data_IF_547011723908
#
_entry.id   IF_547011723908
#
_cell.length_a   1.000
_cell.length_b   1.000
_cell.length_c   1.000
_cell.angle_alpha   90.00
_cell.angle_beta   90.00
_cell.angle_gamma   90.00
#
_symmetry.space_group_name_H-M   'P 1'
#
loop_
_entity.id
_entity.type
_entity.pdbx_description
1 polymer ?
#
# COMPACT_ATOMS: atom_id res chain seq x y z
N UNK A 1 -3.59 -18.67 -13.25
CA UNK A 1 -5.07 -18.22 -13.26
C UNK A 1 -4.87 -17.55 -15.06
N UNK A 2 -5.94 -17.40 -15.93
CA UNK A 2 -5.88 -16.65 -17.15
C UNK A 2 -5.90 -14.87 -17.19
N UNK A 3 -4.88 -14.51 -16.97
CA UNK A 3 -6.00 -12.58 -16.89
C UNK A 3 -5.62 -12.28 -18.22
N UNK A 4 -6.51 -11.36 -18.85
CA UNK A 4 -6.93 -10.81 -19.78
C UNK A 4 -5.86 -9.56 -20.12
N UNK A 5 -5.35 -9.60 -21.13
CA UNK A 5 -4.17 -8.70 -21.75
C UNK A 5 -4.73 -7.84 -23.04
N UNK A 6 -4.20 -6.45 -23.32
CA UNK A 6 -4.30 -6.27 -24.79
C UNK A 6 -2.89 -5.57 -24.89
N UNK A 7 -2.59 -5.46 -26.16
CA UNK A 7 -1.51 -5.12 -27.10
C UNK A 7 -1.10 -3.56 -26.75
N UNK A 8 -0.72 -2.97 -26.54
CA UNK A 8 -0.50 -1.26 -26.32
C UNK A 8 0.17 -1.15 -27.74
N UNK A 9 -0.01 -0.03 -29.10
CA UNK A 9 0.43 0.21 -29.88
C UNK A 9 2.09 0.26 -29.78
N UNK A 10 2.75 0.08 -28.59
CA UNK A 10 4.16 0.34 -28.24
C UNK A 10 4.58 -1.22 -28.27
N UNK A 11 4.07 -1.93 -28.75
CA UNK A 11 3.83 -3.46 -28.21
C UNK A 11 4.61 -4.53 -26.78
N UNK A 12 4.07 -3.00 -26.33
CA UNK A 12 3.46 -3.80 -24.35
C UNK A 12 2.50 -4.76 -24.17
N UNK A 13 2.45 -5.65 -23.61
CA UNK A 13 1.05 -6.51 -22.85
C UNK A 13 0.61 -5.32 -21.53
N UNK A 14 -0.62 -4.88 -21.29
CA UNK A 14 -1.14 -4.18 -20.35
C UNK A 14 -2.50 -5.47 -20.22
N UNK A 15 -2.27 -5.38 -18.35
CA UNK A 15 -3.75 -6.03 -17.85
C UNK A 15 -4.51 -5.14 -18.54
N UNK A 16 -6.06 -5.95 -19.19
CA UNK A 16 -7.49 -5.49 -19.19
C UNK A 16 -8.39 -6.03 -18.19
N UNK A 17 -9.09 -5.04 -17.97
CA UNK A 17 -10.60 -5.05 -16.71
C UNK A 17 -11.12 -6.07 -17.80
N UNK A 18 -11.47 -6.12 -18.81
CA UNK A 18 -12.30 -6.77 -19.83
C UNK A 18 -12.54 -8.33 -19.31
N UNK A 19 -14.05 -8.74 -19.39
CA UNK A 19 -14.14 -10.12 -19.70
C UNK A 19 -13.29 -10.97 -19.82
N UNK A 20 -13.34 -12.62 -19.44
CA UNK A 20 -12.16 -13.33 -19.77
C UNK A 20 -13.24 -13.94 -21.18
N UNK A 21 -14.26 -13.63 -21.41
CA UNK A 21 -15.07 -14.35 -22.64
C UNK A 21 -14.78 -13.45 -24.19
N UNK A 22 -14.17 -12.14 -23.65
CA UNK A 22 -14.25 -10.66 -24.77
C UNK A 22 -12.69 -10.35 -25.44
N UNK A 23 -11.85 -11.58 -24.25
CA UNK A 23 -10.54 -11.19 -24.56
C UNK A 23 -9.56 -11.75 -25.68
N UNK A 24 -9.05 -10.85 -26.48
CA UNK A 24 -8.28 -11.00 -27.84
C UNK A 24 -6.84 -11.92 -27.39
N UNK A 25 -6.74 -11.66 -25.90
CA UNK A 25 -4.89 -12.49 -25.75
C UNK A 25 -5.13 -12.81 -24.39
N UNK A 26 -4.43 -13.89 -23.82
CA UNK A 26 -4.46 -14.42 -22.68
C UNK A 26 -3.01 -14.56 -21.94
N UNK A 27 -2.55 -13.96 -20.88
CA UNK A 27 -1.36 -14.50 -20.39
C UNK A 27 -1.57 -15.29 -19.55
N UNK A 28 -0.80 -16.42 -18.94
CA UNK A 28 -0.62 -17.52 -18.33
C UNK A 28 0.48 -17.01 -17.12
N UNK A 29 -0.02 -16.67 -16.03
CA UNK A 29 0.01 -16.08 -14.41
C UNK A 29 -0.04 -17.03 -13.61
N UNK A 30 1.46 -17.09 -12.93
CA UNK A 30 1.03 -17.68 -11.65
C UNK A 30 0.49 -17.07 -10.57
N UNK A 31 -0.01 -18.72 -9.82
CA UNK A 31 -1.19 -17.89 -9.00
C UNK A 31 -0.67 -17.05 -7.56
N UNK A 32 0.76 -16.75 -7.56
CA UNK A 32 1.43 -15.53 -6.79
C UNK A 32 0.92 -14.31 -7.69
N UNK A 33 2.18 -14.58 -8.52
CA UNK A 33 1.84 -12.62 -9.05
C UNK A 33 0.39 -12.53 -9.83
N UNK A 34 -0.77 -13.43 -9.86
CA UNK A 34 -2.03 -12.90 -9.77
C UNK A 34 -2.49 -12.32 -8.77
N UNK A 35 -2.41 -13.26 -7.61
CA UNK A 35 -2.59 -12.58 -5.81
C UNK A 35 -2.30 -11.01 -6.11
N UNK A 36 -0.70 -10.88 -6.01
CA UNK A 36 0.22 -10.05 -6.54
C UNK A 36 -0.64 -8.39 -7.47
N UNK A 37 -0.86 -8.81 -8.41
CA UNK A 37 -1.65 -8.15 -8.88
C UNK A 37 -3.12 -7.65 -8.85
N UNK A 38 -3.90 -8.34 -8.18
CA UNK A 38 -4.79 -7.94 -7.75
C UNK A 38 -4.82 -6.96 -6.60
N UNK A 39 -3.60 -7.29 -5.86
CA UNK A 39 -3.51 -6.65 -4.41
C UNK A 39 -2.88 -5.06 -4.73
N UNK A 40 -2.80 -5.02 -5.84
CA UNK A 40 -1.69 -3.92 -6.16
C UNK A 40 -2.99 -2.80 -6.93
N UNK A 41 -3.50 -2.91 -7.56
CA UNK A 41 -4.86 -2.86 -8.21
C UNK A 41 -5.75 -2.25 -7.66
N UNK A 42 -5.97 -2.94 -6.49
CA UNK A 42 -7.63 -2.30 -5.45
C UNK A 42 -6.57 -2.44 -4.24
N UNK A 43 -6.51 -0.58 -3.96
CA UNK A 43 -5.59 -0.27 -2.97
C UNK A 43 -6.83 0.29 -2.69
N UNK A 44 -7.51 0.24 -1.40
CA UNK A 44 -8.45 1.03 -0.53
C UNK A 44 -7.62 2.27 -0.29
N UNK A 45 -8.38 3.49 -0.10
CA UNK A 45 -7.68 4.62 0.28
C UNK A 45 -8.06 4.40 2.00
N UNK A 46 -8.99 3.53 2.07
CA UNK A 46 -9.11 3.19 3.71
C UNK A 46 -7.83 2.75 4.45
N UNK A 47 -7.80 2.10 3.75
CA UNK A 47 -6.06 1.30 4.11
C UNK A 47 -4.51 2.49 4.12
N UNK A 48 -4.66 3.12 3.02
CA UNK A 48 -3.74 4.21 3.13
C UNK A 48 -4.16 5.19 4.90
N UNK A 49 -5.33 5.36 4.83
CA UNK A 49 -5.68 6.13 5.98
C UNK A 49 -5.38 5.64 7.27
N UNK A 50 -5.25 4.65 7.40
CA UNK A 50 -5.18 3.50 8.84
C UNK A 50 -3.84 3.35 8.55
N UNK A 51 -2.82 3.23 7.60
CA UNK A 51 -1.18 3.21 7.98
C UNK A 51 -1.05 4.52 8.27
N UNK A 52 -1.40 5.56 8.10
CA UNK A 52 -1.44 7.18 8.03
C UNK A 52 -1.40 7.74 9.47
N UNK A 53 -2.83 6.99 9.62
CA UNK A 53 -3.06 7.67 10.58
C UNK A 53 -2.66 6.63 12.20
N UNK A 54 -1.76 5.20 12.20
CA UNK A 54 -1.29 4.78 12.89
C UNK A 54 0.20 5.00 13.28
N UNK A 55 0.78 5.60 12.05
CA UNK A 55 1.97 6.22 12.06
C UNK A 55 2.11 7.61 12.71
N UNK A 56 1.46 7.99 12.11
CA UNK A 56 1.09 9.72 12.52
C UNK A 56 0.96 9.60 14.38
N UNK A 57 -0.14 8.62 14.88
CA UNK A 57 -0.57 8.30 16.28
C UNK A 57 1.04 8.27 16.92
N UNK A 58 1.82 7.10 16.42
CA UNK A 58 3.12 6.67 17.24
C UNK A 58 4.01 7.86 17.48
N UNK A 59 4.57 8.61 16.37
CA UNK A 59 5.06 10.09 15.93
C UNK A 59 4.10 10.55 17.25
N UNK A 60 3.65 11.22 17.16
CA UNK A 60 2.39 12.44 18.49
C UNK A 60 2.79 11.45 20.22
N UNK A 61 2.74 10.24 19.72
CA UNK A 61 2.63 9.57 21.38
C UNK A 61 4.40 9.61 22.05
N UNK A 62 5.77 9.02 20.98
CA UNK A 62 6.48 9.48 21.14
C UNK A 62 7.24 10.75 21.54
N UNK A 63 6.53 12.06 21.05
CA UNK A 63 6.88 12.77 20.94
C UNK A 63 6.32 13.37 22.66
N UNK A 64 4.96 13.08 22.43
CA UNK A 64 4.49 13.41 24.13
C UNK A 64 5.29 13.18 25.17
N UNK A 65 5.91 11.55 25.37
CA UNK A 65 6.49 10.84 26.10
C UNK A 65 8.03 11.63 26.00
N UNK A 66 8.51 11.54 25.53
CA UNK A 66 9.73 12.68 25.18
C UNK A 66 9.84 14.11 25.56
N UNK A 67 8.56 14.87 25.51
CA UNK A 67 8.56 15.74 26.36
C UNK A 67 8.38 16.00 27.97
N UNK A 68 7.91 15.00 28.16
CA UNK A 68 7.18 14.79 29.72
C UNK A 68 8.83 14.17 30.47
N UNK A 69 9.71 13.28 29.72
CA UNK A 69 11.17 12.93 30.18
C UNK A 69 12.17 14.35 30.15
N UNK A 70 11.85 15.30 29.12
CA UNK A 70 12.30 16.36 29.00
C UNK A 70 11.89 17.29 30.44
N UNK A 71 10.85 17.69 30.12
CA UNK A 71 10.81 18.16 31.70
C UNK A 71 11.00 17.36 32.97
N UNK A 72 10.99 16.26 32.92
CA UNK A 72 11.50 15.79 34.31
C UNK A 72 12.92 15.75 34.57
N UNK A 73 13.86 15.85 33.70
CA UNK A 73 15.10 16.00 33.82
C UNK A 73 15.47 17.31 33.92
N UNK A 74 15.00 18.58 33.27
CA UNK A 74 15.31 20.07 33.62
C UNK A 74 14.67 20.19 35.05
N UNK A 75 13.49 19.49 35.86
CA UNK A 75 13.44 19.84 37.09
C UNK A 75 14.54 19.28 38.29
N UNK A 76 14.63 17.74 37.95
CA UNK A 76 15.93 17.31 38.81
C UNK A 76 17.31 17.90 38.52
N UNK A 77 17.91 18.79 37.22
CA UNK A 77 18.97 19.47 37.17
C UNK A 77 18.75 21.10 38.02
N UNK A 78 17.64 21.06 38.15
CA UNK A 78 16.96 22.50 38.96
C UNK A 78 16.69 22.59 40.57
N UNK A 79 17.12 21.61 40.88
CA UNK A 79 17.27 20.79 42.89
C UNK A 79 19.17 20.33 42.69
#
# INVERSE_FOLDING_TARGET
MSQCVAFTQEGYLVQSTQSVDDCTGYILVSPTEYNLAIQSIEIDPADVLQVFGLVFGWVVFLSFISYKVKIAKVLINRV
#
